data_IF_713108638691
#
_entry.id   IF_713108638691
#
_cell.length_a   1.000
_cell.length_b   1.000
_cell.length_c   1.000
_cell.angle_alpha   90.00
_cell.angle_beta   90.00
_cell.angle_gamma   90.00
#
_symmetry.space_group_name_H-M   'P 1'
#
loop_
_entity.id
_entity.type
_entity.pdbx_description
1 polymer ?
#
# COMPACT_ATOMS: atom_id res chain seq x y z
N UNK A 1 18.60 43.91 15.61
CA UNK A 1 17.34 43.71 15.32
C UNK A 1 18.13 41.83 14.67
N UNK A 2 18.01 41.01 15.22
CA UNK A 2 17.94 39.63 15.01
C UNK A 2 17.46 39.02 13.62
N UNK A 3 18.02 38.67 12.76
CA UNK A 3 17.42 38.11 11.67
C UNK A 3 16.51 37.42 11.93
N UNK A 4 15.55 37.04 11.89
CA UNK A 4 14.59 36.19 11.47
C UNK A 4 15.14 34.92 10.10
N UNK A 5 16.08 34.06 10.63
CA UNK A 5 16.14 33.06 9.25
C UNK A 5 14.46 32.44 8.98
N UNK A 6 14.25 32.42 7.65
CA UNK A 6 13.11 31.70 7.11
C UNK A 6 13.39 30.38 8.04
N UNK A 7 11.68 29.71 8.17
CA UNK A 7 11.53 28.68 8.60
C UNK A 7 11.27 27.80 7.39
N UNK A 8 12.91 27.29 7.22
CA UNK A 8 12.95 25.78 6.50
C UNK A 8 11.77 25.08 5.82
N UNK A 9 11.10 24.88 4.89
CA UNK A 9 10.14 23.89 5.31
C UNK A 9 10.63 22.76 5.36
N UNK A 10 10.18 21.89 6.50
CA UNK A 10 10.56 20.29 7.05
C UNK A 10 10.55 19.66 5.72
N UNK A 11 11.70 18.96 5.35
CA UNK A 11 11.54 18.11 4.28
C UNK A 11 10.44 17.06 5.19
N UNK A 12 10.14 16.17 3.90
CA UNK A 12 9.09 15.06 4.17
C UNK A 12 9.27 13.55 3.51
N UNK A 13 9.47 12.90 3.79
CA UNK A 13 9.60 11.32 3.23
C UNK A 13 10.97 10.85 3.35
N UNK A 14 11.68 10.53 2.73
CA UNK A 14 13.36 10.36 2.55
C UNK A 14 13.70 11.32 2.61
N UNK A 15 14.06 12.32 2.43
CA UNK A 15 14.55 13.69 2.68
C UNK A 15 14.81 14.01 4.04
N UNK A 16 13.88 14.18 4.43
CA UNK A 16 13.66 14.30 6.39
C UNK A 16 14.77 13.25 7.37
N UNK A 17 15.35 11.85 6.46
CA UNK A 17 15.67 10.99 7.00
C UNK A 17 17.65 11.10 6.90
N UNK A 18 17.64 12.11 5.07
CA UNK A 18 18.56 12.09 4.33
C UNK A 18 19.28 13.88 5.39
N UNK A 19 18.33 15.17 5.49
CA UNK A 19 18.67 15.76 5.96
C UNK A 19 18.92 15.57 7.43
N UNK A 20 18.08 14.81 7.93
CA UNK A 20 18.96 14.29 9.62
C UNK A 20 20.23 14.20 10.14
N UNK A 21 20.70 13.18 8.85
CA UNK A 21 22.41 12.97 9.16
C UNK A 21 23.31 14.30 8.30
N UNK A 22 22.56 15.38 7.45
CA UNK A 22 23.15 16.00 6.90
C UNK A 22 24.09 15.56 6.00
N UNK A 23 23.31 14.32 4.90
CA UNK A 23 23.76 14.14 3.69
C UNK A 23 23.14 14.40 2.40
N UNK A 24 23.38 15.99 2.29
CA UNK A 24 22.75 16.46 1.20
C UNK A 24 23.69 15.69 -0.39
N UNK A 25 22.43 15.60 -0.63
CA UNK A 25 22.52 14.83 -2.55
C UNK A 25 23.29 13.17 -2.57
N UNK A 26 23.36 12.28 -0.92
CA UNK A 26 22.86 11.00 -0.96
C UNK A 26 22.11 10.92 -1.75
N UNK A 27 22.15 9.09 -2.84
CA UNK A 27 21.61 8.73 -3.94
C UNK A 27 20.51 8.24 -3.43
N UNK A 28 19.44 8.62 -4.16
CA UNK A 28 18.12 7.99 -4.05
C UNK A 28 17.40 7.98 -4.90
N UNK A 29 16.78 6.69 -5.38
CA UNK A 29 15.80 6.22 -5.81
C UNK A 29 14.15 6.64 -5.44
N UNK A 30 13.21 7.03 -6.15
CA UNK A 30 11.74 6.95 -5.62
C UNK A 30 11.20 5.83 -6.64
N UNK A 31 9.78 4.71 -6.16
CA UNK A 31 9.07 4.05 -7.10
C UNK A 31 8.19 5.16 -7.83
N UNK A 32 8.36 4.69 -8.98
CA UNK A 32 7.43 5.47 -10.15
C UNK A 32 6.11 5.99 -9.35
N UNK A 33 5.22 6.90 -9.92
CA UNK A 33 3.82 7.16 -9.55
C UNK A 33 3.19 6.54 -9.84
N UNK A 34 3.16 5.17 -11.02
CA UNK A 34 1.99 4.34 -11.34
C UNK A 34 2.08 3.61 -9.98
N UNK A 35 3.33 3.01 -9.24
CA UNK A 35 3.39 1.60 -8.24
C UNK A 35 3.11 2.61 -6.66
N UNK A 36 1.98 3.26 -7.04
CA UNK A 36 0.83 3.94 -5.55
C UNK A 36 1.69 3.89 -4.26
N UNK A 37 2.59 3.45 -4.20
CA UNK A 37 3.32 3.04 -2.58
C UNK A 37 4.20 3.70 -2.34
N UNK A 38 4.61 4.99 -3.04
CA UNK A 38 5.85 6.01 -2.56
C UNK A 38 6.87 5.63 -1.50
N UNK A 39 7.23 4.58 -2.24
CA UNK A 39 8.81 3.85 -1.15
C UNK A 39 9.85 4.47 -1.67
N UNK A 40 10.79 4.65 -0.89
CA UNK A 40 12.45 5.03 -1.59
C UNK A 40 13.63 4.25 -1.18
N UNK A 41 14.14 4.26 -2.02
CA UNK A 41 15.59 3.53 -1.45
C UNK A 41 16.45 5.02 -1.46
N UNK A 42 17.23 4.92 -0.81
CA UNK A 42 18.25 5.77 -0.42
C UNK A 42 20.10 5.34 0.36
N UNK A 43 21.38 5.32 -0.24
CA UNK A 43 22.71 4.94 -0.04
C UNK A 43 22.70 6.49 0.83
N UNK A 44 23.17 5.87 2.07
CA UNK A 44 23.85 6.80 3.26
C UNK A 44 25.01 5.93 3.41
N UNK A 45 25.92 7.23 3.06
CA UNK A 45 27.62 7.01 3.38
C UNK A 45 28.03 8.26 3.73
N UNK A 46 28.38 7.81 5.29
CA UNK A 46 29.21 8.87 5.58
C UNK A 46 30.35 8.50 6.33
N UNK A 47 32.16 8.79 5.83
CA UNK A 47 33.28 8.20 6.31
C UNK A 47 33.63 9.43 7.16
N UNK A 48 32.87 10.72 8.06
CA UNK A 48 33.02 11.21 8.59
C UNK A 48 33.08 10.83 10.23
N UNK A 49 33.99 10.43 11.25
CA UNK A 49 34.00 10.08 12.71
C UNK A 49 33.14 11.38 13.56
N UNK A 50 32.61 11.09 14.51
CA UNK A 50 32.08 11.96 15.15
C UNK A 50 30.91 12.53 14.49
N UNK A 51 29.91 12.42 13.62
CA UNK A 51 28.82 13.39 12.70
C UNK A 51 28.04 14.10 14.33
N UNK A 52 27.61 13.23 15.59
CA UNK A 52 27.40 13.52 16.41
C UNK A 52 25.73 13.37 16.43
N UNK A 53 25.00 13.99 17.50
CA UNK A 53 23.74 13.97 17.56
C UNK A 53 23.06 14.29 16.12
N UNK A 54 22.43 13.63 15.61
CA UNK A 54 21.20 14.11 14.20
C UNK A 54 20.00 14.31 14.62
N UNK A 55 19.40 15.46 13.73
CA UNK A 55 18.33 15.61 13.97
C UNK A 55 16.77 14.61 14.13
N UNK A 56 16.26 14.98 15.11
CA UNK A 56 14.88 14.22 15.13
C UNK A 56 14.24 14.00 13.51
N UNK A 57 13.74 12.32 13.48
CA UNK A 57 12.67 11.88 12.61
C UNK A 57 11.62 11.99 12.87
N UNK A 58 10.45 12.26 12.57
CA UNK A 58 9.20 11.56 13.12
C UNK A 58 8.74 11.97 12.18
N UNK A 59 8.02 10.39 11.09
CA UNK A 59 7.56 10.01 9.93
C UNK A 59 6.69 8.78 9.70
N UNK A 60 5.18 8.99 9.29
CA UNK A 60 4.60 7.58 9.39
C UNK A 60 5.26 6.73 8.12
N UNK A 61 6.18 6.38 8.78
CA UNK A 61 7.29 5.45 7.81
C UNK A 61 7.92 4.43 8.74
N UNK A 62 8.34 3.23 7.96
CA UNK A 62 9.32 2.14 8.39
C UNK A 62 10.61 2.80 7.56
N UNK A 63 11.99 2.78 8.07
CA UNK A 63 13.45 2.49 7.74
C UNK A 63 14.12 1.38 7.54
N UNK A 64 13.90 0.57 6.45
CA UNK A 64 14.79 -1.03 6.60
C UNK A 64 16.25 -0.72 6.35
N UNK A 65 17.18 -0.92 7.15
CA UNK A 65 18.61 -0.24 7.16
C UNK A 65 18.86 -1.89 6.89
N UNK A 66 20.15 -1.69 5.37
CA UNK A 66 21.09 -2.59 5.55
C UNK A 66 22.33 -2.10 5.93
N UNK A 67 23.09 -2.35 7.21
CA UNK A 67 24.61 -2.11 7.39
C UNK A 67 25.06 -2.28 6.28
N UNK A 68 26.08 -1.94 5.64
CA UNK A 68 27.17 -2.19 4.89
C UNK A 68 28.74 -2.40 5.37
N UNK A 69 28.83 -2.01 6.72
CA UNK A 69 30.18 -1.57 7.29
C UNK A 69 29.71 -1.77 9.01
N UNK A 70 30.99 -2.13 9.35
CA UNK A 70 30.38 -2.28 11.18
C UNK A 70 30.21 -0.86 11.71
N UNK A 71 29.05 -0.38 12.50
CA UNK A 71 29.21 0.89 13.23
C UNK A 71 28.47 0.90 14.48
N UNK A 72 29.63 -0.07 15.56
CA UNK A 72 29.29 -0.13 16.89
C UNK A 72 29.08 0.79 17.93
N UNK A 73 29.50 1.58 17.56
CA UNK A 73 29.59 2.71 18.67
C UNK A 73 28.36 4.64 18.34
N UNK A 74 27.15 3.92 18.52
CA UNK A 74 26.19 4.91 18.39
C UNK A 74 25.26 4.65 19.17
N UNK A 75 24.42 5.64 19.53
CA UNK A 75 23.12 5.63 20.62
C UNK A 75 22.12 5.99 19.84
N UNK A 76 20.85 5.24 20.27
CA UNK A 76 19.69 5.37 19.49
C UNK A 76 18.85 6.11 20.60
N UNK A 77 18.00 7.00 20.18
CA UNK A 77 16.99 7.98 20.70
C UNK A 77 15.80 7.37 20.01
N UNK A 78 14.75 6.98 21.61
CA UNK A 78 13.47 6.95 20.26
C UNK A 78 12.58 7.59 21.68
N UNK A 79 11.74 8.75 20.67
CA UNK A 79 11.27 9.87 22.33
C UNK A 79 11.68 10.18 23.22
N UNK A 80 13.44 10.88 22.35
CA UNK A 80 13.93 11.59 24.17
C UNK A 80 14.56 10.25 24.88
N UNK A 81 14.13 8.99 24.68
CA UNK A 81 14.67 7.92 25.51
C UNK A 81 16.08 6.75 25.18
N UNK A 82 16.89 6.89 25.45
CA UNK A 82 17.88 6.41 25.05
C UNK A 82 17.90 4.45 24.99
N UNK A 83 18.04 4.11 23.73
CA UNK A 83 18.10 2.24 23.71
C UNK A 83 19.17 2.16 23.05
N UNK A 84 19.88 1.12 23.23
CA UNK A 84 21.79 0.82 23.42
C UNK A 84 21.32 -0.12 22.03
N UNK A 85 22.15 0.17 21.19
CA UNK A 85 21.89 -0.77 19.86
C UNK A 85 22.93 -1.91 20.28
N UNK A 86 22.32 -3.19 19.55
CA UNK A 86 22.62 -4.09 19.96
C UNK A 86 23.08 -4.65 18.02
N UNK A 87 24.30 -5.72 17.83
CA UNK A 87 24.63 -6.70 16.95
C UNK A 87 24.69 -5.69 15.67
N UNK A 88 25.63 -4.57 15.57
CA UNK A 88 26.02 -3.35 14.71
C UNK A 88 27.47 -3.60 14.48
N UNK A 89 28.03 -4.24 15.16
CA UNK A 89 29.66 -4.96 14.95
C UNK A 89 30.12 -5.60 13.86
N UNK A 90 29.09 -5.97 12.91
CA UNK A 90 29.08 -6.90 11.94
C UNK A 90 28.28 -6.04 10.69
N UNK A 91 28.91 -6.23 9.50
CA UNK A 91 28.73 -5.70 7.98
C UNK A 91 27.47 -6.48 7.72
N UNK A 92 26.50 -6.11 7.12
CA UNK A 92 25.69 -6.95 6.71
C UNK A 92 24.01 -7.48 6.94
N UNK A 93 24.42 -6.69 8.27
CA UNK A 93 22.97 -6.77 9.16
C UNK A 93 21.57 -5.81 9.11
N UNK A 94 20.81 -6.14 9.04
CA UNK A 94 19.98 -5.42 8.82
C UNK A 94 19.19 -4.84 10.15
N UNK A 95 18.55 -4.02 10.35
CA UNK A 95 17.31 -3.38 11.28
C UNK A 95 16.44 -2.32 10.51
N UNK A 96 15.50 -2.70 11.47
CA UNK A 96 13.80 -1.98 11.23
C UNK A 96 13.94 -0.86 12.17
N UNK A 97 13.43 0.54 11.86
CA UNK A 97 13.47 1.48 12.61
C UNK A 97 11.97 2.03 12.24
N UNK A 98 10.98 2.49 13.10
CA UNK A 98 9.60 2.71 13.10
C UNK A 98 9.71 4.48 13.42
N UNK A 99 10.20 5.12 12.48
CA UNK A 99 10.46 6.57 12.63
C UNK A 99 9.07 7.05 13.13
N UNK A 100 7.79 6.57 13.43
CA UNK A 100 6.72 7.19 14.26
C UNK A 100 7.49 7.72 16.03
N UNK A 101 7.98 6.54 16.24
CA UNK A 101 9.35 6.68 17.50
C UNK A 101 9.76 8.19 17.75
N UNK A 102 9.80 8.63 17.13
CA UNK A 102 10.82 10.31 16.95
C UNK A 102 12.28 9.96 17.18
N UNK A 103 12.98 9.10 16.26
CA UNK A 103 14.35 8.74 16.26
C UNK A 103 15.38 10.19 15.92
N UNK A 104 16.41 9.79 16.82
CA UNK A 104 17.36 10.64 16.16
C UNK A 104 19.04 9.42 16.99
N UNK A 105 19.87 9.96 16.55
CA UNK A 105 21.38 9.21 16.56
C UNK A 105 22.26 9.78 17.17
N UNK A 106 23.20 9.41 17.83
CA UNK A 106 24.61 9.99 18.21
C UNK A 106 25.62 8.96 17.75
N UNK A 107 25.71 8.97 16.68
CA UNK A 107 26.89 8.51 15.84
C UNK A 107 28.35 9.34 15.81
N UNK A 108 29.31 8.02 16.24
CA UNK A 108 30.36 8.61 16.53
C UNK A 108 31.37 7.47 15.64
N UNK A 109 30.73 6.19 14.82
CA UNK A 109 31.48 5.74 14.05
C UNK A 109 30.97 6.16 12.34
N UNK A 110 32.26 5.78 11.25
CA UNK A 110 31.83 6.18 9.91
C UNK A 110 30.97 5.37 9.94
N UNK A 111 29.77 5.33 8.93
CA UNK A 111 28.69 4.35 8.50
C UNK A 111 28.44 4.35 7.17
N UNK A 112 28.02 3.06 6.77
CA UNK A 112 27.55 2.75 5.08
C UNK A 112 26.59 2.21 5.19
N UNK A 113 25.21 2.80 4.57
CA UNK A 113 23.68 1.81 5.14
C UNK A 113 22.92 1.94 3.55
N UNK A 114 22.65 1.10 3.04
CA UNK A 114 21.41 1.06 2.27
C UNK A 114 20.17 0.79 2.59
N UNK A 115 18.73 1.79 2.64
CA UNK A 115 18.02 1.86 3.20
C UNK A 115 16.79 1.88 2.31
N UNK A 116 15.66 0.98 2.78
CA UNK A 116 14.33 1.73 2.11
C UNK A 116 13.79 1.97 3.26
N UNK A 117 12.96 3.80 2.61
CA UNK A 117 11.90 3.96 3.04
C UNK A 117 10.59 3.62 2.87
N UNK A 118 10.09 3.15 3.87
CA UNK A 118 8.37 2.29 3.20
C UNK A 118 7.31 3.31 4.45
N UNK A 119 6.30 3.79 3.60
CA UNK A 119 5.27 4.86 4.10
C UNK A 119 4.93 3.76 4.65
N UNK A 120 4.06 3.37 6.18
CA UNK A 120 2.78 2.53 6.62
C UNK A 120 1.71 2.59 5.60
N UNK A 121 1.10 3.86 4.68
CA UNK A 121 0.33 3.63 3.72
C UNK A 121 0.37 2.34 3.14
N UNK A 122 1.95 2.29 2.39
CA UNK A 122 2.00 1.46 1.15
C UNK A 122 1.78 0.38 1.89
N UNK A 123 2.05 -0.31 3.48
CA UNK A 123 2.01 -1.92 3.93
C UNK A 123 0.10 -2.07 3.69
N UNK A 124 -0.57 -0.97 3.98
CA UNK A 124 -1.86 -0.78 4.02
C UNK A 124 -2.26 -1.33 2.57
N UNK A 125 -1.74 -0.63 1.47
CA UNK A 125 -2.40 -1.17 0.12
C UNK A 125 -1.70 -2.53 0.01
N UNK A 126 -0.31 -2.64 0.10
CA UNK A 126 0.38 -4.21 0.06
C UNK A 126 -1.01 -5.59 0.56
N UNK A 127 -1.63 -4.62 1.74
CA UNK A 127 -2.44 -5.86 2.71
C UNK A 127 -3.67 -5.89 2.26
N UNK A 128 -4.41 -4.46 1.66
CA UNK A 128 -5.39 -3.97 1.13
C UNK A 128 -5.69 -5.05 -0.31
N UNK A 129 -4.11 -5.23 -1.20
CA UNK A 129 -3.96 -5.93 -2.46
C UNK A 129 -4.18 -7.84 -2.01
N UNK A 130 -3.08 -8.16 -1.13
CA UNK A 130 -3.16 -9.43 -0.58
C UNK A 130 -4.54 -9.55 0.08
N UNK A 131 -5.34 -8.97 0.06
CA UNK A 131 -6.57 -9.52 0.68
C UNK A 131 -6.63 -9.82 2.40
N UNK A 132 -5.40 -9.50 3.12
CA UNK A 132 -4.96 -9.51 4.50
C UNK A 132 -5.53 -8.47 5.15
N UNK A 133 -5.51 -8.86 6.93
CA UNK A 133 -5.86 -7.37 7.49
C UNK A 133 -4.65 -6.20 7.25
N UNK A 134 -4.79 -5.41 7.79
CA UNK A 134 -4.07 -3.98 7.78
C UNK A 134 -2.90 -4.62 8.73
N UNK A 135 -1.68 -4.03 7.91
CA UNK A 135 -0.75 -4.27 9.22
C UNK A 135 -0.10 -2.53 9.79
N UNK A 136 -0.70 -2.58 10.99
CA UNK A 136 -0.04 -1.14 12.01
C UNK A 136 0.90 -1.24 12.41
N UNK A 137 1.79 -2.74 12.65
CA UNK A 137 2.53 -2.77 13.70
C UNK A 137 4.16 -4.27 13.04
N UNK A 138 4.93 -3.82 12.61
CA UNK A 138 6.15 -4.93 12.76
C UNK A 138 6.89 -5.50 14.07
N UNK A 139 6.69 -6.77 14.25
CA UNK A 139 7.48 -7.57 15.04
C UNK A 139 8.79 -7.07 15.13
N UNK A 140 9.77 -6.06 15.44
CA UNK A 140 10.91 -5.68 15.47
C UNK A 140 11.18 -5.09 16.93
N UNK A 141 12.78 -5.39 17.35
CA UNK A 141 13.08 -4.80 18.48
C UNK A 141 14.04 -3.24 18.14
N UNK A 142 13.56 -1.96 18.45
CA UNK A 142 14.50 -0.94 18.39
C UNK A 142 15.44 -1.06 18.82
N UNK A 143 16.82 -0.53 17.70
CA UNK A 143 18.31 -0.88 17.81
C UNK A 143 18.88 -1.91 17.75
N UNK A 144 17.76 -3.19 17.50
CA UNK A 144 18.55 -4.69 17.32
C UNK A 144 18.79 -5.20 15.99
N UNK A 145 19.72 -5.10 15.42
CA UNK A 145 20.09 -5.53 13.76
C UNK A 145 20.14 -7.27 14.16
N UNK A 146 20.39 -7.59 12.90
CA UNK A 146 19.97 -9.17 12.66
C UNK A 146 20.59 -9.94 11.04
N UNK A 147 20.40 -10.74 11.09
CA UNK A 147 20.73 -11.67 10.10
C UNK A 147 19.78 -12.04 8.94
N UNK A 148 19.71 -11.20 8.22
CA UNK A 148 18.39 -11.42 7.29
C UNK A 148 18.81 -11.56 5.74
N UNK A 149 19.27 -12.89 5.20
CA UNK A 149 19.56 -12.86 4.19
C UNK A 149 18.76 -12.55 2.30
N UNK A 150 17.43 -12.50 2.66
CA UNK A 150 16.60 -12.30 1.69
C UNK A 150 16.16 -10.47 1.85
N UNK A 151 16.14 -10.07 2.75
CA UNK A 151 15.86 -8.37 2.86
C UNK A 151 17.74 -8.12 2.22
N UNK A 152 18.78 -8.40 2.93
CA UNK A 152 20.30 -7.89 2.94
C UNK A 152 20.65 -7.98 0.95
N UNK A 153 19.98 -9.25 0.58
CA UNK A 153 20.31 -9.84 -0.94
C UNK A 153 19.36 -8.69 -1.78
N UNK A 154 18.11 -8.40 -1.37
CA UNK A 154 16.99 -7.30 -2.04
C UNK A 154 17.67 -5.83 -1.59
N UNK A 155 18.21 -5.68 -0.50
CA UNK A 155 18.53 -3.58 -1.10
C UNK A 155 20.07 -3.94 -1.09
N UNK A 156 20.95 -5.26 -1.42
CA UNK A 156 22.15 -5.44 -1.54
C UNK A 156 21.68 -5.13 -3.67
N UNK A 157 21.02 -6.00 -4.08
CA UNK A 157 20.47 -5.44 -5.79
C UNK A 157 20.01 -4.10 -6.39
N UNK A 158 19.71 -3.13 -5.51
CA UNK A 158 19.77 -1.57 -5.75
C UNK A 158 20.81 -0.97 -6.14
N UNK A 159 21.95 -1.42 -5.16
CA UNK A 159 23.45 -0.64 -5.61
C UNK A 159 23.54 -0.13 -6.40
N UNK A 160 23.23 -1.30 -7.57
CA UNK A 160 24.27 -0.74 -8.95
C UNK A 160 23.07 0.66 -9.75
N UNK A 161 22.16 0.32 -9.20
CA UNK A 161 20.97 1.38 -9.64
C UNK A 161 20.78 2.60 -9.37
N UNK A 162 21.71 2.65 -7.73
CA UNK A 162 21.72 4.06 -6.78
C UNK A 162 23.14 4.84 -7.35
N UNK A 163 24.03 3.78 -7.67
CA UNK A 163 25.44 4.62 -8.30
C UNK A 163 25.08 4.88 -9.45
N UNK A 164 24.27 4.69 -10.20
CA UNK A 164 24.02 4.85 -11.75
C UNK A 164 23.48 6.49 -11.74
N UNK A 165 23.23 7.07 -12.95
CA UNK A 165 22.66 8.14 -13.05
C UNK A 165 21.18 8.22 -12.86
N UNK A 166 20.43 8.86 -12.39
CA UNK A 166 18.89 8.47 -11.98
C UNK A 166 18.08 8.47 -13.86
N UNK A 167 18.72 8.50 -14.60
CA UNK A 167 18.02 8.51 -16.01
C UNK A 167 18.74 6.58 -16.39
N UNK A 168 19.53 6.22 -16.01
CA UNK A 168 19.59 4.94 -16.40
C UNK A 168 19.31 4.00 -15.40
N UNK A 169 18.55 4.32 -14.64
CA UNK A 169 17.96 3.65 -13.25
C UNK A 169 16.94 2.54 -14.03
N UNK A 170 16.58 1.31 -14.45
CA UNK A 170 15.37 0.96 -14.60
C UNK A 170 13.76 1.29 -13.39
N UNK A 171 13.24 1.85 -13.96
CA UNK A 171 11.82 1.98 -12.86
C UNK A 171 11.13 1.17 -12.14
N UNK A 172 10.91 0.35 -13.58
CA UNK A 172 10.33 -1.20 -13.63
C UNK A 172 11.07 -2.15 -12.32
N UNK A 173 12.13 -2.22 -12.57
CA UNK A 173 12.69 -2.75 -11.84
C UNK A 173 12.91 -2.49 -10.11
N UNK A 174 13.52 -0.97 -9.98
CA UNK A 174 12.87 -0.31 -8.17
C UNK A 174 11.97 -0.58 -8.21
N UNK A 175 10.67 -0.09 -8.79
CA UNK A 175 9.40 -0.78 -8.30
C UNK A 175 9.14 -2.72 -7.91
N UNK A 176 9.79 -3.37 -8.49
CA UNK A 176 9.40 -4.49 -8.77
C UNK A 176 9.76 -5.14 -7.44
N UNK A 177 11.60 -4.59 -6.73
CA UNK A 177 12.63 -4.52 -6.33
C UNK A 177 11.64 -4.29 -4.12
N UNK A 178 11.22 -2.71 -4.76
CA UNK A 178 10.94 -2.26 -3.37
C UNK A 178 9.45 -3.13 -3.30
N UNK A 179 8.36 -3.51 -3.94
CA UNK A 179 7.61 -4.76 -3.46
C UNK A 179 7.85 -5.50 -2.54
N UNK A 180 8.76 -6.28 -3.29
CA UNK A 180 9.34 -7.45 -3.01
C UNK A 180 10.38 -7.43 -2.09
N UNK A 181 10.61 -6.55 -1.31
CA UNK A 181 11.33 -6.04 0.44
C UNK A 181 10.10 -5.67 1.11
N UNK A 182 9.13 -4.92 0.33
CA UNK A 182 8.02 -4.30 1.56
C UNK A 182 7.36 -5.61 1.96
N UNK A 183 6.27 -6.72 0.88
CA UNK A 183 5.72 -7.75 1.16
C UNK A 183 6.43 -8.72 2.18
N UNK A 184 8.08 -9.11 1.66
CA UNK A 184 9.08 -9.92 2.59
C UNK A 184 8.68 -9.76 3.86
N UNK A 185 9.07 -8.39 4.22
CA UNK A 185 9.10 -7.77 5.49
C UNK A 185 7.72 -7.56 6.11
N UNK A 186 6.37 -7.18 5.49
CA UNK A 186 5.67 -7.33 5.77
C UNK A 186 4.44 -9.07 6.37
N UNK A 187 5.39 -9.85 5.71
CA UNK A 187 5.20 -11.07 6.15
C UNK A 187 5.94 -11.63 6.88
N UNK A 188 7.24 -11.42 7.42
CA UNK A 188 8.33 -12.21 8.03
C UNK A 188 8.01 -11.32 9.05
N UNK A 189 8.09 -9.72 9.60
CA UNK A 189 7.91 -9.01 10.96
C UNK A 189 6.54 -8.27 10.75
N UNK A 190 5.31 -8.30 10.23
CA UNK A 190 4.35 -8.20 10.56
C UNK A 190 3.39 -9.52 10.91
N UNK A 191 2.46 -9.08 11.17
CA UNK A 191 0.84 -9.85 11.46
C UNK A 191 0.19 -10.81 10.44
N UNK A 192 1.62 -10.17 8.93
CA UNK A 192 0.85 -10.62 7.56
C UNK A 192 1.21 -12.11 7.80
N UNK A 193 0.09 -12.49 8.71
CA UNK A 193 -0.34 -14.09 7.94
C UNK A 193 -0.98 -14.51 6.60
N UNK A 194 0.11 -14.58 5.39
CA UNK A 194 -0.56 -14.48 4.34
C UNK A 194 -1.82 -15.74 4.71
N UNK A 195 -3.18 -15.38 4.51
CA UNK A 195 -4.20 -16.57 4.70
C UNK A 195 -3.03 -17.93 3.85
N UNK A 196 -3.17 -19.11 4.21
CA UNK A 196 -3.13 -19.92 3.53
C UNK A 196 -3.92 -19.99 2.37
N UNK A 197 -3.58 -19.61 1.34
CA UNK A 197 -4.14 -19.73 -0.07
C UNK A 197 -3.69 -21.29 -0.38
N UNK A 198 -4.72 -21.96 0.20
CA UNK A 198 -5.13 -23.10 -0.75
C UNK A 198 -5.67 -22.25 -2.35
N UNK A 199 -5.34 -22.36 -2.63
CA UNK A 199 -5.62 -22.00 -4.30
C UNK A 199 -6.79 -22.62 -4.19
N UNK A 200 -7.67 -21.77 -3.75
CA UNK A 200 -9.05 -22.45 -3.85
C UNK A 200 -9.84 -21.49 -5.17
N UNK A 201 -9.25 -21.41 -6.35
CA UNK A 201 -9.92 -20.73 -7.62
C UNK A 201 -10.47 -19.95 -8.00
N UNK A 202 -10.48 -18.46 -6.73
CA UNK A 202 -11.07 -17.33 -6.46
C UNK A 202 -10.37 -16.09 -7.47
N UNK A 203 -10.69 -15.37 -7.47
CA UNK A 203 -10.14 -14.10 -8.34
C UNK A 203 -8.78 -13.45 -7.30
N UNK A 204 -7.75 -13.03 -7.78
CA UNK A 204 -6.75 -12.19 -7.18
C UNK A 204 -7.63 -10.97 -6.67
N UNK A 205 -6.97 -10.38 -5.11
CA UNK A 205 -7.48 -9.04 -4.59
C UNK A 205 -7.81 -8.25 -5.25
N UNK A 206 -6.38 -7.70 -6.77
CA UNK A 206 -6.78 -6.82 -7.73
C UNK A 206 -7.56 -7.32 -8.79
N UNK A 207 -7.90 -8.70 -8.89
CA UNK A 207 -8.82 -9.04 -10.10
C UNK A 207 -10.60 -8.82 -9.41
N UNK A 208 -10.56 -8.90 -8.51
CA UNK A 208 -11.46 -8.79 -7.59
C UNK A 208 -12.14 -7.49 -7.66
N UNK A 209 -11.13 -6.53 -7.67
CA UNK A 209 -11.15 -5.07 -7.38
C UNK A 209 -10.92 -4.28 -8.81
N UNK A 210 -11.05 -4.87 -9.89
CA UNK A 210 -10.93 -4.47 -10.93
C UNK A 210 -12.45 -4.94 -11.95
N UNK A 211 -13.10 -5.89 -11.57
CA UNK A 211 -14.01 -6.31 -11.91
C UNK A 211 -15.39 -5.90 -11.19
N UNK A 212 -15.09 -5.41 -9.59
CA UNK A 212 -16.37 -4.73 -9.40
C UNK A 212 -16.52 -3.20 -9.87
N UNK A 213 -14.99 -2.63 -9.72
CA UNK A 213 -15.08 -1.34 -10.33
C UNK A 213 -15.72 -1.08 -11.66
N UNK A 214 -15.63 -2.02 -12.58
CA UNK A 214 -15.85 -2.09 -13.88
C UNK A 214 -17.47 -2.15 -13.83
N UNK A 215 -17.93 -3.37 -13.02
CA UNK A 215 -18.98 -3.39 -12.84
C UNK A 215 -20.07 -2.24 -12.12
N UNK A 216 -19.63 -1.32 -11.74
CA UNK A 216 -19.63 -0.20 -10.92
C UNK A 216 -19.84 0.61 -11.79
N UNK A 217 -18.90 0.98 -12.56
CA UNK A 217 -19.23 2.17 -14.02
C UNK A 217 -20.27 1.73 -14.64
N UNK A 218 -20.38 0.53 -15.12
CA UNK A 218 -21.16 -0.29 -16.35
C UNK A 218 -22.80 -0.12 -15.43
N UNK A 219 -23.36 0.04 -14.26
CA UNK A 219 -24.91 0.04 -13.75
C UNK A 219 -25.36 0.04 -14.85
N UNK A 220 -25.47 1.77 -15.71
CA UNK A 220 -26.48 1.64 -16.78
C UNK A 220 -26.73 1.29 -17.85
N UNK A 221 -25.40 0.37 -18.54
CA UNK A 221 -25.13 0.31 -19.53
C UNK A 221 -24.77 -1.37 -19.79
N UNK A 222 -24.70 -2.03 -20.75
CA UNK A 222 -24.63 -3.44 -20.59
C UNK A 222 -22.88 -3.35 -20.85
N UNK A 223 -22.41 -4.39 -20.16
CA UNK A 223 -20.83 -4.63 -19.91
C UNK A 223 -20.77 -5.81 -20.35
N UNK A 224 -20.05 -6.75 -21.43
CA UNK A 224 -20.20 -7.58 -21.80
C UNK A 224 -19.31 -8.38 -20.99
N UNK A 225 -19.50 -10.03 -20.91
CA UNK A 225 -18.76 -10.82 -19.59
C UNK A 225 -17.18 -11.09 -20.12
N UNK A 226 -17.38 -11.20 -21.36
CA UNK A 226 -15.74 -10.82 -21.91
C UNK A 226 -14.58 -10.29 -21.81
N UNK A 227 -14.97 -8.64 -21.56
CA UNK A 227 -14.86 -7.28 -20.99
C UNK A 227 -14.33 -7.47 -20.04
N UNK A 228 -15.17 -7.96 -19.02
CA UNK A 228 -14.77 -8.38 -17.07
C UNK A 228 -13.35 -9.30 -17.36
N UNK A 229 -13.76 -10.34 -18.25
CA UNK A 229 -13.00 -11.63 -17.87
C UNK A 229 -11.44 -10.92 -18.73
N UNK A 230 -11.68 -10.23 -19.92
CA UNK A 230 -10.04 -9.58 -20.31
C UNK A 230 -9.55 -8.70 -19.72
N UNK A 231 -10.02 -8.00 -18.87
CA UNK A 231 -9.95 -6.60 -18.26
C UNK A 231 -8.55 -7.22 -16.68
N UNK A 232 -9.18 -8.82 -16.56
CA UNK A 232 -8.63 -9.75 -15.21
C UNK A 232 -7.93 -10.56 -15.34
N UNK A 233 -7.61 -10.16 -16.69
CA UNK A 233 -6.61 -11.74 -17.68
C UNK A 233 -6.84 -12.90 -17.70
N UNK A 234 -8.20 -13.39 -17.75
CA UNK A 234 -8.93 -14.51 -17.31
C UNK A 234 -9.81 -14.57 -18.78
N UNK A 235 -10.32 -16.25 -18.69
CA UNK A 235 -11.24 -16.59 -20.12
C UNK A 235 -12.42 -16.42 -19.45
N UNK A 236 -13.45 -15.94 -20.04
CA UNK A 236 -14.89 -16.39 -19.48
C UNK A 236 -15.11 -17.14 -18.58
N UNK A 237 -14.87 -18.38 -18.67
CA UNK A 237 -14.90 -19.37 -18.25
C UNK A 237 -15.12 -19.41 -16.06
N UNK A 238 -13.46 -19.12 -16.74
CA UNK A 238 -12.44 -19.08 -15.82
C UNK A 238 -12.85 -17.95 -14.63
N UNK A 239 -12.73 -16.95 -15.18
CA UNK A 239 -13.60 -15.75 -14.43
C UNK A 239 -14.83 -15.68 -13.76
N UNK A 240 -15.95 -16.27 -14.58
CA UNK A 240 -17.12 -16.32 -14.22
C UNK A 240 -17.28 -17.15 -13.13
N UNK A 241 -16.29 -18.52 -12.82
CA UNK A 241 -16.26 -19.04 -11.96
C UNK A 241 -15.47 -18.30 -10.58
N UNK A 242 -14.18 -18.12 -10.61
CA UNK A 242 -13.55 -17.49 -9.53
C UNK A 242 -14.14 -16.19 -9.02
N UNK A 243 -15.10 -15.45 -9.71
CA UNK A 243 -15.95 -14.40 -9.18
C UNK A 243 -16.98 -14.88 -8.35
N UNK A 244 -17.70 -15.96 -8.60
CA UNK A 244 -18.83 -16.25 -7.72
C UNK A 244 -17.73 -17.46 -6.47
N UNK A 245 -16.84 -17.94 -7.18
CA UNK A 245 -16.14 -18.48 -5.55
C UNK A 245 -15.38 -17.24 -4.66
N UNK A 246 -15.09 -15.75 -5.04
CA UNK A 246 -14.34 -14.96 -3.92
C UNK A 246 -15.97 -13.90 -3.77
N UNK A 247 -17.07 -14.15 -4.10
CA UNK A 247 -18.14 -13.09 -4.06
C UNK A 247 -19.44 -13.83 -3.41
N UNK A 248 -19.02 -15.02 -3.57
CA UNK A 248 -20.52 -16.08 -3.79
C UNK A 248 -21.80 -15.81 -4.16
N UNK A 249 -21.55 -14.88 -5.61
CA UNK A 249 -22.57 -14.53 -6.31
C UNK A 249 -21.71 -14.24 -7.70
N UNK A 250 -23.07 -14.63 -8.52
CA UNK A 250 -22.29 -14.47 -10.12
C UNK A 250 -22.06 -13.37 -10.47
N UNK A 251 -21.39 -12.84 -11.75
CA UNK A 251 -21.07 -11.03 -11.77
C UNK A 251 -22.71 -10.68 -12.19
N UNK A 252 -23.33 -11.75 -12.80
CA UNK A 252 -24.69 -10.57 -13.49
C UNK A 252 -25.60 -10.71 -12.13
N UNK A 253 -25.70 -11.58 -11.18
CA UNK A 253 -26.17 -11.57 -9.51
C UNK A 253 -25.69 -10.63 -9.21
N UNK A 254 -24.26 -10.33 -8.81
CA UNK A 254 -23.63 -8.80 -8.51
C UNK A 254 -24.02 -7.55 -8.84
N UNK A 255 -24.15 -7.65 -10.42
CA UNK A 255 -24.45 -6.61 -11.06
C UNK A 255 -25.68 -5.90 -10.83
N UNK A 256 -27.00 -7.03 -10.45
CA UNK A 256 -28.02 -6.70 -10.53
C UNK A 256 -28.38 -6.28 -9.05
N UNK A 257 -27.45 -6.45 -7.54
CA UNK A 257 -28.09 -6.06 -6.80
C UNK A 257 -27.53 -4.59 -6.40
N UNK A 258 -26.60 -4.65 -7.34
CA UNK A 258 -25.92 -3.07 -7.08
C UNK A 258 -27.28 -2.01 -7.81
N UNK A 259 -27.44 -2.73 -9.08
CA UNK A 259 -28.79 -1.89 -9.77
C UNK A 259 -29.98 -1.79 -9.03
N UNK A 260 -30.30 -2.61 -8.16
CA UNK A 260 -31.54 -2.53 -7.03
C UNK A 260 -30.83 -1.51 -6.23
N UNK A 261 -29.68 -1.77 -5.26
CA UNK A 261 -29.46 -0.22 -4.00
C UNK A 261 -29.44 1.16 -5.05
N UNK A 262 -28.69 0.81 -6.09
CA UNK A 262 -29.13 2.43 -6.99
C UNK A 262 -30.13 2.81 -7.02
N UNK A 263 -31.01 2.15 -7.05
CA UNK A 263 -33.00 2.07 -7.58
C UNK A 263 -33.39 2.32 -5.85
N UNK A 264 -33.27 1.55 -4.94
CA UNK A 264 -33.39 2.29 -3.86
C UNK A 264 -33.16 3.46 -3.31
N UNK A 265 -32.11 3.93 -3.76
CA UNK A 265 -31.51 5.34 -3.37
C UNK A 265 -32.31 6.65 -4.72
N UNK A 266 -32.30 6.05 -5.34
CA UNK A 266 -33.03 7.25 -6.31
C UNK A 266 -34.85 7.13 -6.03
N UNK A 267 -35.55 5.99 -5.66
CA UNK A 267 -36.86 5.96 -5.28
C UNK A 267 -36.88 7.04 -3.58
N UNK A 268 -36.07 6.73 -3.11
CA UNK A 268 -35.98 7.49 -1.60
C UNK A 268 -35.84 9.04 -2.18
N UNK A 269 -34.93 9.55 -2.71
CA UNK A 269 -34.42 10.85 -2.82
C UNK A 269 -35.04 11.63 -4.38
N UNK A 270 -35.62 11.38 -4.90
CA UNK A 270 -36.05 11.59 -6.45
C UNK A 270 -37.51 11.98 -6.78
N UNK A 271 -38.09 12.45 -7.31
CA UNK A 271 -39.46 12.86 -7.98
C UNK A 271 -39.89 11.66 -9.42
N UNK A 272 -38.35 11.02 -9.63
CA UNK A 272 -38.39 10.11 -11.40
C UNK A 272 -39.29 9.12 -11.07
N UNK A 273 -39.97 8.80 -11.93
CA UNK A 273 -40.97 7.82 -12.72
C UNK A 273 -40.36 6.21 -12.52
N UNK A 274 -41.11 5.36 -12.05
CA UNK A 274 -40.60 4.07 -11.63
C UNK A 274 -40.03 3.60 -13.27
N UNK A 275 -40.54 4.34 -14.33
CA UNK A 275 -39.66 3.76 -15.83
C UNK A 275 -38.69 4.53 -16.34
N UNK A 276 -38.56 5.61 -15.29
CA UNK A 276 -37.48 5.92 -15.57
C UNK A 276 -36.63 5.68 -14.41
N UNK A 277 -36.33 5.20 -13.53
CA UNK A 277 -35.77 4.56 -12.56
C UNK A 277 -34.84 3.23 -12.90
N UNK A 278 -36.14 2.77 -13.99
CA UNK A 278 -36.10 1.42 -14.26
C UNK A 278 -34.99 1.86 -15.12
N UNK A 279 -35.02 2.58 -16.08
CA UNK A 279 -33.78 3.06 -17.49
C UNK A 279 -32.39 3.47 -16.91
N UNK A 280 -32.90 4.40 -15.78
CA UNK A 280 -31.57 4.79 -14.90
C UNK A 280 -30.43 3.99 -14.61
N UNK A 281 -30.97 2.89 -13.73
CA UNK A 281 -30.43 1.54 -13.07
C UNK A 281 -30.17 0.31 -14.22
N UNK A 282 -30.65 0.89 -15.60
CA UNK A 282 -29.98 -0.46 -16.73
C UNK A 282 -30.59 -1.42 -16.83
N UNK A 283 -32.14 -1.63 -15.85
CA UNK A 283 -33.25 -2.74 -16.97
C UNK A 283 -33.67 -2.47 -17.98
N UNK A 284 -34.26 -3.35 -18.31
CA UNK A 284 -34.84 -3.41 -20.14
C UNK A 284 -36.28 -2.58 -20.06
N UNK A 285 -36.92 -3.03 -19.08
CA UNK A 285 -37.61 -2.94 -18.61
C UNK A 285 -38.29 -2.49 -17.66
N UNK A 286 -39.90 -1.58 -17.12
CA UNK A 286 -40.42 -1.48 -15.51
C UNK A 286 -40.79 -2.75 -15.08
N UNK A 287 -41.37 -3.35 -16.14
CA UNK A 287 -41.50 -4.53 -15.62
C UNK A 287 -40.56 -5.80 -15.02
N UNK A 288 -39.26 -5.95 -15.60
CA UNK A 288 -38.30 -6.70 -15.62
C UNK A 288 -37.52 -5.89 -14.18
N UNK A 289 -37.52 -4.37 -13.54
CA UNK A 289 -37.73 -3.78 -12.63
C UNK A 289 -38.43 -4.32 -11.72
N UNK A 290 -39.64 -4.63 -11.85
CA UNK A 290 -40.19 -4.71 -10.81
C UNK A 290 -40.57 -6.18 -10.19
N UNK A 291 -40.01 -7.09 -11.10
CA UNK A 291 -39.88 -8.27 -10.53
C UNK A 291 -38.86 -8.78 -9.85
N UNK A 292 -36.90 -7.86 -10.20
CA UNK A 292 -36.09 -8.23 -9.54
C UNK A 292 -35.82 -7.08 -8.63
N UNK A 293 -36.59 -5.99 -8.20
CA UNK A 293 -36.41 -5.58 -7.26
C UNK A 293 -37.71 -6.30 -5.85
N UNK A 294 -39.01 -6.82 -6.14
CA UNK A 294 -39.83 -7.44 -5.61
C UNK A 294 -38.80 -8.50 -4.78
N UNK A 295 -38.52 -9.48 -5.95
CA UNK A 295 -37.36 -10.62 -5.49
C UNK A 295 -36.89 -10.45 -4.48
N UNK A 296 -35.53 -9.23 -4.86
CA UNK A 296 -34.35 -8.54 -3.80
C UNK A 296 -35.28 -7.68 -2.63
N UNK A 297 -36.30 -7.33 -2.61
CA UNK A 297 -35.93 -6.25 -1.26
C UNK A 297 -37.59 -6.92 -0.77
N UNK A 298 -38.10 -7.64 -1.13
CA UNK A 298 -39.54 -8.46 -0.99
C UNK A 298 -40.60 -7.06 -0.96
N UNK A 299 -40.39 -5.97 -1.68
CA UNK A 299 -41.68 -5.17 -1.91
C UNK A 299 -41.39 -4.73 -3.07
N UNK A 300 -42.56 -4.34 -3.46
CA UNK A 300 -42.88 -3.71 -4.94
C UNK A 300 -42.14 -2.03 -4.92
N UNK A 301 -41.29 -1.58 -5.76
CA UNK A 301 -40.77 -0.25 -5.84
C UNK A 301 -41.46 0.74 -5.25
N UNK A 302 -43.11 0.81 -6.20
CA UNK A 302 -44.13 1.91 -5.55
C UNK A 302 -44.60 1.45 -3.54
N UNK A 303 -44.26 0.35 -3.41
CA UNK A 303 -44.60 0.20 -2.23
C UNK A 303 -43.50 0.75 -0.97
N UNK A 304 -42.36 0.15 -1.64
CA UNK A 304 -41.18 0.40 -0.83
C UNK A 304 -40.76 2.24 -0.84
N UNK A 305 -40.99 2.78 -2.19
CA UNK A 305 -40.87 4.30 -2.35
C UNK A 305 -41.74 5.20 -1.14
N UNK A 306 -43.17 4.69 -1.00
CA UNK A 306 -44.50 5.18 -0.13
C UNK A 306 -43.99 4.71 1.31
N UNK A 307 -43.07 4.05 1.67
CA UNK A 307 -42.33 3.42 2.89
C UNK A 307 -40.93 4.37 3.24
N UNK A 308 -40.07 4.80 2.23
CA UNK A 308 -39.13 5.25 2.41
C UNK A 308 -39.19 7.01 2.47
N UNK A 309 -40.43 7.30 2.27
CA UNK A 309 -40.40 8.89 2.14
C UNK A 309 -41.31 9.51 2.89
N UNK A 310 -42.21 8.17 4.35
CA UNK A 310 -42.57 8.95 5.44
C UNK A 310 -41.78 8.86 6.25
#
# INVERSE_FOLDING_TARGET
>A
MKEVRPRRQRAAGVDSVIDAVGLSGAPKLTTSPVCKYGMSFVELNCESENLGLTTPVCEDALLIALQLRPCPNFDLYAGGKLIRPEQFDAGGVVAIYDLRMNLCTDLRDPFHAINLYLPHKALKLIADDAGVPSIDELTHRPGHAFQDPVARNLLLSMRPALAAAQSEACPLFVDHVAMALATYVAHRYGSMRAPRYVYRGGLAGWQERRAKELLNAHLSGALALSDLATACDLSVRHFTRAFRQSTGVTPHRWLLERRIERAQGLLRGSKLTLIDIAFDCGFASQSHFGREFLKTVGLSPGAWRRLAQR
#
